data_IF_475595200688
#
_entry.id   IF_475595200688
#
_cell.length_a   1.000
_cell.length_b   1.000
_cell.length_c   1.000
_cell.angle_alpha   90.00
_cell.angle_beta   90.00
_cell.angle_gamma   90.00
#
_symmetry.space_group_name_H-M   'P 1'
#
loop_
_entity.id
_entity.type
_entity.pdbx_description
1 polymer ?
#
# COMPACT_ATOMS: atom_id res chain seq x y z
N UNK A 1 -7.03 3.45 -4.54
CA UNK A 1 -6.87 3.87 -5.91
C UNK A 1 -8.07 3.74 -6.60
N UNK A 2 -8.84 2.64 -6.65
CA UNK A 2 -10.27 2.86 -7.33
C UNK A 2 -11.23 3.46 -7.37
N UNK A 3 -11.46 3.42 -6.01
CA UNK A 3 -12.59 4.41 -5.26
C UNK A 3 -12.04 6.14 -6.34
N UNK A 4 -11.06 6.58 -5.57
CA UNK A 4 -10.57 7.85 -6.24
C UNK A 4 -10.95 8.06 -7.89
N UNK A 5 -10.38 7.13 -8.41
CA UNK A 5 -10.85 7.06 -9.72
C UNK A 5 -11.87 7.22 -10.32
N UNK A 6 -12.78 6.90 -10.09
CA UNK A 6 -14.23 6.64 -9.79
C UNK A 6 -15.25 7.95 -9.14
N UNK A 7 -14.61 8.60 -9.20
CA UNK A 7 -15.19 9.80 -8.13
C UNK A 7 -15.86 9.22 -6.88
N UNK A 8 -15.67 8.35 -6.41
CA UNK A 8 -15.90 8.21 -4.62
C UNK A 8 -15.54 8.84 -3.47
N UNK A 9 -14.68 9.72 -4.04
CA UNK A 9 -14.08 10.74 -2.99
C UNK A 9 -14.56 11.23 -1.56
N UNK A 10 -15.83 11.83 -2.45
CA UNK A 10 -16.53 12.67 -1.39
C UNK A 10 -17.27 12.26 -0.69
N UNK A 11 -16.88 10.78 -0.53
CA UNK A 11 -17.68 10.20 0.85
C UNK A 11 -16.91 9.91 1.71
N UNK A 12 -15.69 10.25 1.50
CA UNK A 12 -14.65 10.33 2.50
C UNK A 12 -13.73 11.34 3.18
N UNK A 13 -13.23 11.49 4.41
CA UNK A 13 -12.53 12.87 5.12
C UNK A 13 -11.41 13.06 4.56
N UNK A 14 -10.98 11.23 4.00
CA UNK A 14 -9.22 11.34 3.57
C UNK A 14 -9.56 9.99 3.04
N UNK A 15 -7.89 9.53 2.87
CA UNK A 15 -7.69 7.91 2.07
C UNK A 15 -6.43 7.74 2.57
N UNK A 16 -6.14 6.50 2.89
CA UNK A 16 -4.81 6.08 3.51
C UNK A 16 -4.31 4.83 2.59
N UNK A 17 -3.83 4.46 2.35
CA UNK A 17 -2.84 3.78 1.16
C UNK A 17 -1.93 3.04 2.19
N UNK A 18 -1.64 1.83 2.68
CA UNK A 18 -1.06 1.11 2.93
C UNK A 18 -0.41 -0.31 1.90
N UNK A 19 0.98 -0.57 2.08
CA UNK A 19 1.69 -1.09 1.00
C UNK A 19 0.86 -1.63 -0.34
N UNK A 20 1.29 -0.21 -1.03
CA UNK A 20 0.44 -0.02 -2.32
C UNK A 20 1.97 0.36 -3.44
N UNK A 21 0.94 0.14 -4.54
CA UNK A 21 2.13 1.03 -5.56
C UNK A 21 1.67 1.79 -6.70
N UNK A 22 2.46 2.24 -7.54
CA UNK A 22 1.96 2.61 -8.87
C UNK A 22 2.10 1.84 -9.83
N UNK A 23 0.59 1.70 -9.83
CA UNK A 23 -0.64 0.25 -10.71
C UNK A 23 0.10 0.31 -11.90
N UNK A 24 1.46 0.11 -12.50
CA UNK A 24 1.97 -0.21 -13.66
C UNK A 24 3.05 -0.97 -14.51
N UNK A 25 2.76 -1.49 -15.20
CA UNK A 25 3.87 -2.72 -15.84
C UNK A 25 5.30 -1.78 -15.69
N UNK A 26 6.42 -2.47 -14.56
CA UNK A 26 7.45 -2.13 -14.26
C UNK A 26 7.53 -0.89 -13.02
N UNK A 27 6.49 -0.82 -12.65
CA UNK A 27 6.37 -0.30 -11.56
C UNK A 27 5.71 -0.77 -10.17
N UNK A 28 5.36 -1.85 -10.76
CA UNK A 28 4.63 -2.87 -9.37
C UNK A 28 4.58 -3.85 -9.92
N UNK A 29 5.59 -5.41 -8.55
CA UNK A 29 6.14 -6.37 -9.00
C UNK A 29 4.56 -7.66 -9.40
N UNK A 30 4.90 -8.15 -10.12
CA UNK A 30 3.66 -9.19 -10.43
C UNK A 30 3.92 -10.32 -10.41
N UNK A 31 5.14 -10.53 -10.22
CA UNK A 31 6.06 -11.75 -9.93
C UNK A 31 5.81 -12.60 -8.53
N UNK A 32 6.82 -13.49 -7.98
CA UNK A 32 6.95 -14.15 -6.88
C UNK A 32 7.27 -12.61 -6.06
N UNK A 33 6.79 -12.21 -5.18
CA UNK A 33 6.73 -11.13 -3.63
C UNK A 33 8.10 -11.43 -3.28
N UNK A 34 8.11 -13.02 -2.73
CA UNK A 34 9.08 -13.56 -1.98
C UNK A 34 10.54 -13.71 -2.49
N UNK A 35 10.94 -13.47 -3.82
CA UNK A 35 11.69 -13.43 -4.74
C UNK A 35 13.24 -13.13 -3.91
N UNK A 36 13.16 -11.55 -3.73
CA UNK A 36 13.85 -11.39 -2.42
C UNK A 36 14.44 -11.51 -1.47
N UNK A 37 13.50 -12.21 -0.66
CA UNK A 37 13.38 -12.79 0.99
C UNK A 37 13.35 -13.74 1.04
N UNK A 38 13.92 -15.10 -0.16
CA UNK A 38 13.89 -16.51 0.44
C UNK A 38 15.17 -16.86 0.87
N UNK A 39 16.10 -16.18 1.16
CA UNK A 39 16.86 -16.63 1.82
C UNK A 39 16.89 -16.09 3.63
N UNK A 40 15.98 -15.83 3.89
CA UNK A 40 15.60 -15.43 5.07
C UNK A 40 14.32 -16.82 5.78
N UNK A 41 14.32 -17.05 5.30
CA UNK A 41 13.45 -18.32 5.48
C UNK A 41 12.79 -18.79 4.60
N UNK A 42 11.76 -20.19 4.81
CA UNK A 42 11.28 -21.61 3.52
C UNK A 42 9.72 -20.98 3.60
N UNK A 43 9.20 -20.16 4.47
CA UNK A 43 7.39 -19.94 4.58
C UNK A 43 7.32 -19.68 3.24
N UNK A 44 7.64 -18.88 2.62
CA UNK A 44 7.33 -18.30 1.46
C UNK A 44 6.44 -16.74 1.84
N UNK A 45 6.08 -16.27 3.14
CA UNK A 45 6.16 -15.13 3.51
C UNK A 45 7.02 -13.95 3.86
N UNK A 46 8.25 -14.26 3.79
CA UNK A 46 9.09 -13.46 4.35
C UNK A 46 8.95 -11.77 3.99
N UNK A 47 8.23 -12.16 2.76
CA UNK A 47 8.34 -10.56 2.04
C UNK A 47 7.22 -9.89 2.80
N UNK A 48 6.37 -10.38 3.50
CA UNK A 48 5.16 -9.53 4.42
C UNK A 48 6.09 -9.23 5.16
N UNK A 49 6.66 -9.26 6.25
CA UNK A 49 7.11 -8.37 7.36
C UNK A 49 8.71 -9.14 7.68
N UNK A 50 9.50 -8.16 8.49
CA UNK A 50 10.66 -8.81 9.23
C UNK A 50 10.31 -9.16 10.91
N UNK A 51 9.16 -9.53 11.20
CA UNK A 51 8.88 -10.00 12.42
C UNK A 51 8.40 -11.36 11.18
N UNK A 52 9.00 -12.52 11.79
CA UNK A 52 8.96 -13.91 12.16
C UNK A 52 7.62 -14.29 12.51
N UNK A 53 7.04 -13.71 13.62
CA UNK A 53 5.69 -14.36 13.69
C UNK A 53 4.52 -14.35 12.83
N UNK A 54 4.82 -13.33 12.30
CA UNK A 54 3.89 -12.57 10.98
C UNK A 54 3.43 -14.11 9.56
N UNK A 55 5.18 -14.42 9.53
CA UNK A 55 5.07 -15.52 8.78
C UNK A 55 4.91 -16.36 9.17
N UNK A 56 4.92 -17.16 10.33
CA UNK A 56 4.12 -17.82 11.47
C UNK A 56 2.51 -17.97 11.38
N UNK A 57 2.40 -17.10 11.79
CA UNK A 57 0.83 -16.83 11.80
C UNK A 57 0.19 -17.09 10.42
N UNK A 58 0.96 -16.26 8.72
CA UNK A 58 0.33 -16.67 7.64
C UNK A 58 0.31 -17.99 7.34
N UNK A 59 1.28 -18.85 7.35
CA UNK A 59 1.79 -20.18 7.38
C UNK A 59 0.06 -21.20 8.44
N UNK A 60 0.00 -20.48 9.11
CA UNK A 60 -0.80 -21.38 10.42
C UNK A 60 -2.21 -21.32 10.34
N UNK A 61 -2.42 -20.09 9.18
CA UNK A 61 -3.61 -19.92 9.06
C UNK A 61 -4.11 -20.46 7.57
N UNK A 62 -5.68 -21.11 8.11
CA UNK A 62 -5.85 -21.99 6.73
C UNK A 62 -6.81 -21.06 5.88
N UNK A 63 -7.01 -19.66 5.90
CA UNK A 63 -7.78 -18.69 5.02
C UNK A 63 -6.73 -17.89 4.37
N UNK A 64 -4.92 -18.26 4.79
CA UNK A 64 -4.31 -17.86 3.73
C UNK A 64 -3.41 -18.76 2.67
N UNK A 65 -3.12 -18.13 1.28
CA UNK A 65 -2.82 -18.71 0.28
C UNK A 65 -2.37 -17.90 -0.54
N UNK A 66 -1.30 -18.85 -1.26
CA UNK A 66 -0.45 -17.75 -2.46
C UNK A 66 -1.24 -17.39 -3.66
N UNK A 67 -1.71 -16.72 -3.78
CA UNK A 67 -2.89 -16.08 -4.95
C UNK A 67 -2.10 -15.67 -6.24
N UNK A 68 -2.51 -16.32 -7.18
CA UNK A 68 -2.53 -16.34 -8.57
C UNK A 68 -3.62 -15.63 -9.35
N UNK A 69 -3.23 -14.22 -9.08
CA UNK A 69 -4.34 -13.26 -9.35
C UNK A 69 -4.84 -13.62 -11.00
N UNK A 70 -4.01 -13.78 -11.78
CA UNK A 70 -4.66 -14.17 -13.38
C UNK A 70 -5.28 -15.50 -13.03
N UNK A 71 -5.15 -16.14 -13.01
CA UNK A 71 -6.40 -17.82 -12.48
C UNK A 71 -7.31 -17.12 -11.54
N UNK A 72 -7.43 -16.77 -10.64
CA UNK A 72 -8.06 -16.48 -9.78
C UNK A 72 -9.41 -15.26 -10.37
N UNK A 73 -8.86 -14.26 -11.14
CA UNK A 73 -9.99 -13.19 -11.66
C UNK A 73 -9.63 -13.48 -12.86
N UNK A 74 -9.35 -14.12 -13.79
CA UNK A 74 -9.39 -13.93 -15.19
C UNK A 74 -8.50 -12.28 -15.69
N UNK A 75 -8.07 -12.64 -16.41
CA UNK A 75 -7.06 -11.38 -17.71
C UNK A 75 -7.85 -10.27 -17.41
N UNK A 76 -9.20 -10.43 -17.68
CA UNK A 76 -9.79 -8.82 -17.75
C UNK A 76 -10.00 -8.52 -16.40
N UNK A 77 -10.51 -8.79 -15.22
CA UNK A 77 -10.25 -8.38 -14.16
C UNK A 77 -8.85 -8.33 -13.61
N UNK A 78 -8.20 -8.81 -13.80
CA UNK A 78 -6.66 -8.69 -13.28
C UNK A 78 -5.93 -7.40 -13.86
N UNK A 79 -6.50 -6.98 -15.39
CA UNK A 79 -6.00 -5.69 -15.99
C UNK A 79 -6.96 -4.59 -15.18
N UNK A 80 -7.99 -4.93 -14.19
CA UNK A 80 -7.94 -3.39 -13.82
C UNK A 80 -7.79 -3.30 -12.60
N UNK A 81 -6.83 -4.70 -12.18
CA UNK A 81 -5.84 -3.61 -11.45
C UNK A 81 -4.92 -2.87 -11.55
N UNK A 82 -4.95 -2.40 -12.52
CA UNK A 82 -3.81 -1.75 -13.31
C UNK A 82 -4.49 -0.22 -13.87
N UNK A 83 -3.71 0.73 -13.40
CA UNK A 83 -4.38 2.29 -13.67
C UNK A 83 -3.56 2.97 -12.65
N UNK A 84 -3.85 4.59 -12.93
CA UNK A 84 -2.95 5.32 -13.35
C UNK A 84 -3.91 6.48 -12.11
N UNK A 85 -3.76 7.50 -11.58
CA UNK A 85 -4.53 8.29 -10.77
C UNK A 85 -4.75 9.35 -12.00
N UNK A 86 -6.30 9.21 -11.68
CA UNK A 86 -7.38 10.14 -12.92
C UNK A 86 -7.34 11.25 -12.01
N UNK A 87 -7.65 12.34 -12.73
CA UNK A 87 -8.16 13.81 -12.45
C UNK A 87 -9.13 13.41 -11.17
N UNK A 88 -8.60 14.14 -10.03
CA UNK A 88 -9.46 14.21 -8.62
C UNK A 88 -11.17 14.81 -8.86
N UNK A 89 -12.23 14.74 -8.81
CA UNK A 89 -13.38 14.90 -8.80
C UNK A 89 -13.71 15.77 -7.20
N UNK A 90 -13.37 15.37 -6.10
CA UNK A 90 -13.10 15.93 -5.23
C UNK A 90 -11.89 15.67 -4.32
N UNK A 91 -11.43 16.78 -3.95
CA UNK A 91 -10.23 16.95 -3.23
C UNK A 91 -10.09 16.24 -1.72
N UNK A 92 -9.26 15.46 -1.66
CA UNK A 92 -9.94 14.93 -0.02
C UNK A 92 -7.80 14.80 0.28
N UNK A 93 -6.93 14.57 1.59
CA UNK A 93 -6.18 14.44 2.29
C UNK A 93 -5.74 12.73 2.07
N UNK A 94 -4.29 12.57 1.25
CA UNK A 94 -4.02 11.48 1.21
C UNK A 94 -2.88 10.94 1.85
N UNK A 95 -2.98 9.96 2.80
CA UNK A 95 -1.86 9.49 3.26
C UNK A 95 -1.24 7.74 2.09
N UNK A 96 0.05 7.79 2.03
CA UNK A 96 0.97 6.99 1.47
C UNK A 96 1.51 6.16 2.27
N UNK A 97 1.19 5.11 2.99
CA UNK A 97 2.45 4.39 4.22
C UNK A 97 3.02 3.40 3.32
N UNK A 98 4.25 3.00 3.37
CA UNK A 98 5.24 1.44 3.01
C UNK A 98 6.15 1.59 3.56
N UNK A 99 6.89 0.50 3.39
CA UNK A 99 8.09 -0.50 3.94
C UNK A 99 8.98 0.24 2.83
N UNK A 100 10.27 0.40 2.67
CA UNK A 100 11.38 0.51 1.75
C UNK A 100 12.06 -0.25 1.49
N UNK A 101 11.75 -1.55 1.75
CA UNK A 101 11.85 -2.66 1.05
C UNK A 101 10.62 -3.47 0.94
N UNK A 102 9.37 -2.85 0.80
CA UNK A 102 8.07 -4.06 0.24
C UNK A 102 8.81 -4.41 -1.05
N UNK A 103 8.67 -5.15 -1.36
CA UNK A 103 8.35 -6.16 -2.73
C UNK A 103 7.37 -5.64 -3.75
N UNK A 104 6.36 -5.32 -3.75
CA UNK A 104 5.11 -5.31 -4.64
C UNK A 104 5.51 -3.80 -5.00
N UNK A 105 5.98 -2.93 -4.67
CA UNK A 105 6.48 -1.64 -5.58
C UNK A 105 7.20 -0.77 -4.88
N UNK A 106 8.14 -0.71 -3.57
CA UNK A 106 8.82 -0.31 -2.91
C UNK A 106 9.01 1.41 -3.45
N UNK A 107 9.85 2.15 -2.51
CA UNK A 107 10.22 3.62 -2.29
C UNK A 107 9.71 4.50 -3.60
N UNK A 108 10.51 3.66 -4.84
CA UNK A 108 10.18 4.94 -6.11
C UNK A 108 8.72 4.68 -6.81
N UNK A 109 8.41 3.26 -6.46
CA UNK A 109 6.96 2.70 -7.23
C UNK A 109 6.30 4.27 -6.34
N UNK A 110 5.83 4.39 -5.08
CA UNK A 110 5.25 5.26 -4.67
C UNK A 110 4.83 6.51 -4.26
N UNK A 111 6.91 7.44 -4.83
CA UNK A 111 6.99 8.71 -4.99
C UNK A 111 6.44 8.78 -6.23
N UNK A 112 5.94 7.84 -7.53
CA UNK A 112 5.70 8.17 -8.36
C UNK A 112 4.27 8.19 -8.26
N UNK A 113 3.49 7.61 -7.63
CA UNK A 113 2.29 7.44 -7.35
C UNK A 113 1.85 8.69 -6.09
N UNK A 114 2.68 9.18 -5.50
CA UNK A 114 2.05 10.24 -4.37
C UNK A 114 2.35 11.29 -6.02
N UNK A 115 2.80 11.99 -6.59
CA UNK A 115 3.34 12.82 -7.29
C UNK A 115 2.05 12.74 -8.64
N UNK A 116 1.77 11.35 -9.33
CA UNK A 116 0.77 11.18 -9.58
C UNK A 116 -0.49 11.94 -9.31
N UNK A 117 -0.85 11.78 -7.63
CA UNK A 117 -2.35 12.38 -6.91
C UNK A 117 -1.74 14.21 -7.33
N UNK A 118 -0.67 14.25 -6.68
CA UNK A 118 -0.53 16.02 -6.88
C UNK A 118 -0.89 16.57 -8.05
N UNK A 119 -0.60 15.70 -9.24
CA UNK A 119 -1.06 16.34 -10.71
C UNK A 119 -2.16 16.11 -11.07
N UNK A 120 -2.60 15.07 -10.45
CA UNK A 120 -4.31 14.69 -10.77
C UNK A 120 -5.68 15.65 -10.02
N UNK A 121 -4.84 16.51 -8.96
CA UNK A 121 -5.58 17.49 -8.07
C UNK A 121 -5.51 17.49 -7.04
N UNK A 122 -5.04 16.49 -6.14
CA UNK A 122 -4.58 16.35 -4.84
C UNK A 122 -4.09 17.06 -4.37
N UNK A 123 -4.33 18.55 -3.44
CA UNK A 123 -3.51 19.28 -2.74
C UNK A 123 -2.95 18.81 -1.45
N UNK A 124 -3.52 17.96 -0.66
CA UNK A 124 -2.43 17.05 0.46
C UNK A 124 -2.70 15.91 0.36
N UNK A 125 -0.85 15.51 -0.02
CA UNK A 125 -0.64 14.47 -0.26
C UNK A 125 0.76 13.97 0.57
N UNK A 126 0.51 12.86 1.70
CA UNK A 126 1.81 13.11 2.69
C UNK A 126 2.13 11.29 2.34
N UNK A 127 3.74 10.92 2.01
CA UNK A 127 4.23 9.86 2.02
C UNK A 127 4.86 9.69 2.97
N UNK A 128 4.92 8.53 3.36
CA UNK A 128 5.84 8.00 4.64
C UNK A 128 6.23 6.75 4.16
N UNK A 129 7.84 6.77 4.51
CA UNK A 129 8.14 5.28 4.13
C UNK A 129 9.20 4.75 5.20
N UNK A 130 8.90 3.76 5.81
CA UNK A 130 9.19 2.89 6.93
C UNK A 130 10.69 1.87 6.56
N UNK A 131 12.13 2.76 7.37
CA UNK A 131 13.19 2.49 6.47
C UNK A 131 13.41 0.72 6.70
N UNK A 132 13.72 -0.36 5.60
CA UNK A 132 13.59 -1.59 6.25
C UNK A 132 12.49 -2.46 6.66
N UNK A 133 11.30 -1.62 6.76
CA UNK A 133 10.10 -2.39 6.53
C UNK A 133 9.30 -3.08 5.13
N UNK A 134 8.75 -4.01 5.03
CA UNK A 134 8.57 -5.20 4.20
C UNK A 134 6.54 -4.58 4.12
N UNK A 135 5.91 -5.19 3.35
CA UNK A 135 5.14 -5.16 2.70
C UNK A 135 3.65 -4.30 3.85
N UNK A 136 3.42 -5.06 5.43
CA UNK A 136 2.24 -5.34 6.02
C UNK A 136 3.00 -4.36 7.02
N UNK A 137 3.42 -3.29 6.84
CA UNK A 137 3.55 -1.74 7.63
C UNK A 137 3.32 -2.27 9.11
N UNK A 138 1.69 -2.68 9.05
CA UNK A 138 1.07 -2.74 10.31
C UNK A 138 1.54 -3.76 11.48
N UNK A 139 2.06 -4.80 10.82
CA UNK A 139 2.55 -6.15 11.19
C UNK A 139 4.00 -6.38 11.19
N UNK A 140 4.88 -4.68 11.21
CA UNK A 140 6.41 -5.32 11.62
C UNK A 140 7.06 -4.65 12.73
N UNK A 141 8.24 -4.72 12.70
CA UNK A 141 8.88 -4.93 14.84
C UNK A 141 8.60 -3.30 14.88
N UNK A 142 8.40 -2.23 13.93
CA UNK A 142 8.01 -1.06 14.19
C UNK A 142 6.51 -0.69 13.74
N UNK A 143 6.14 -1.39 14.35
CA UNK A 143 4.59 -1.40 14.45
C UNK A 143 4.04 -0.17 15.08
N UNK A 144 4.41 0.12 16.22
CA UNK A 144 4.15 0.89 17.31
C UNK A 144 4.19 2.72 16.72
N UNK A 145 5.39 2.88 15.78
CA UNK A 145 5.76 3.67 15.27
C UNK A 145 4.66 3.98 14.35
N UNK A 146 4.50 3.03 13.17
CA UNK A 146 3.45 3.27 12.26
C UNK A 146 2.04 3.78 12.71
N UNK A 147 1.82 3.08 13.81
CA UNK A 147 0.52 3.43 14.14
C UNK A 147 0.39 4.78 14.78
N UNK A 148 1.50 5.08 15.86
CA UNK A 148 1.29 6.21 15.69
C UNK A 148 1.27 7.52 14.99
N UNK A 149 2.37 7.56 13.75
CA UNK A 149 2.16 8.26 12.63
C UNK A 149 0.84 8.40 11.72
N UNK A 150 0.07 6.96 11.69
CA UNK A 150 -1.18 6.93 11.47
C UNK A 150 -2.54 7.63 12.14
N UNK A 151 -2.12 7.83 13.72
CA UNK A 151 -3.16 8.66 14.37
C UNK A 151 -2.84 9.69 14.55
N UNK A 152 -1.56 9.90 14.21
CA UNK A 152 -0.79 11.61 14.55
C UNK A 152 -1.39 12.25 13.02
N UNK A 153 -1.24 11.94 11.91
CA UNK A 153 -2.13 12.08 10.83
C UNK A 153 -3.74 12.51 10.64
N UNK A 154 -4.23 11.57 11.40
CA UNK A 154 -5.74 11.14 11.35
C UNK A 154 -6.25 12.72 12.47
N UNK A 155 -5.60 12.83 13.49
CA UNK A 155 -5.60 14.11 14.44
C UNK A 155 -5.56 15.60 13.84
N UNK A 156 -4.27 15.33 13.25
CA UNK A 156 -4.66 16.89 12.26
C UNK A 156 -5.17 17.55 11.36
N UNK A 157 -5.53 16.00 10.93
CA UNK A 157 -7.32 16.48 9.98
C UNK A 157 -8.27 16.63 10.61
N UNK A 158 -8.60 15.77 11.78
CA UNK A 158 -9.81 15.79 12.40
C UNK A 158 -10.09 17.71 13.27
N UNK A 159 -9.27 17.98 13.65
CA UNK A 159 -8.91 18.97 14.15
C UNK A 159 -9.40 19.95 13.39
N UNK A 160 -9.02 20.41 12.06
CA UNK A 160 -8.96 21.40 10.84
C UNK A 160 -10.31 21.65 10.13
N UNK A 161 -10.87 20.14 10.69
CA UNK A 161 -12.64 20.33 10.01
C UNK A 161 -13.55 20.82 11.04
N UNK A 162 -13.10 21.46 12.09
CA UNK A 162 -13.62 22.14 13.01
C UNK A 162 -13.74 24.05 13.28
N UNK A 163 -13.33 24.41 12.45
CA UNK A 163 -13.03 25.98 12.25
C UNK A 163 -13.55 25.94 11.03
#
# INVERSE_FOLDING_TARGET
>A
QMILNRGGASRYAGMILSGTAYRMPGMMNAGDLNSRHKHLGTIGAEWLSRDVAVHEAWRDDPLTFVADTLKLMGPLDAARLLGTPRKLTHDIPLLIMIGSDDSLGGEKSVKKLADAYLRAGASDVELIVYEGARHEIFNETNQEEVRGDLISWLQSRLTSSKS
#
